data_IF_066537506517
#
_entry.id   IF_066537506517
#
_cell.length_a   1.000
_cell.length_b   1.000
_cell.length_c   1.000
_cell.angle_alpha   90.00
_cell.angle_beta   90.00
_cell.angle_gamma   90.00
#
_symmetry.space_group_name_H-M   'P 1'
#
loop_
_entity.id
_entity.type
_entity.pdbx_description
1 polymer ?
#
# COMPACT_ATOMS: atom_id res chain seq x y z
N UNK A 1 19.11 64.86 -2.50
CA UNK A 1 17.72 63.72 -3.51
C UNK A 1 18.19 62.85 -4.41
N UNK A 2 18.59 61.70 -3.76
CA UNK A 2 19.06 61.36 -4.52
C UNK A 2 18.36 59.31 -4.39
N UNK A 3 17.25 58.88 -5.28
CA UNK A 3 16.20 57.78 -5.06
C UNK A 3 17.63 56.74 -5.01
N UNK A 4 17.43 55.47 -4.31
CA UNK A 4 18.26 54.16 -4.29
C UNK A 4 17.24 53.55 -4.87
N UNK A 5 17.23 53.40 -6.62
CA UNK A 5 16.16 52.10 -6.52
C UNK A 5 17.30 51.04 -6.39
N UNK A 6 16.43 49.92 -5.35
CA UNK A 6 17.00 48.75 -4.71
C UNK A 6 16.20 47.46 -5.91
N UNK A 7 17.39 47.21 -6.88
CA UNK A 7 16.92 46.48 -7.91
C UNK A 7 16.77 44.89 -7.36
N UNK A 8 16.09 44.61 -7.03
CA UNK A 8 16.27 43.22 -6.19
C UNK A 8 16.00 41.76 -7.40
N UNK A 9 16.86 41.55 -8.39
CA UNK A 9 16.79 40.54 -9.24
C UNK A 9 16.72 39.19 -8.58
N UNK A 10 15.65 38.91 -8.05
CA UNK A 10 15.61 37.29 -7.93
C UNK A 10 15.91 36.62 -8.66
N UNK A 11 16.55 35.47 -8.37
CA UNK A 11 17.59 34.77 -8.89
C UNK A 11 16.74 33.81 -9.68
N UNK A 12 16.88 33.62 -11.00
CA UNK A 12 16.05 32.54 -11.97
C UNK A 12 16.70 31.25 -11.90
N UNK A 13 17.88 31.06 -11.24
CA UNK A 13 18.57 30.18 -11.27
C UNK A 13 18.08 28.84 -9.68
N UNK A 14 17.40 29.71 -8.93
CA UNK A 14 16.32 28.87 -7.86
C UNK A 14 15.31 27.91 -8.60
N UNK A 15 14.35 28.47 -9.17
CA UNK A 15 13.26 27.82 -10.11
C UNK A 15 13.83 26.59 -11.10
N UNK A 16 14.99 27.03 -11.86
CA UNK A 16 15.53 25.82 -12.92
C UNK A 16 16.03 24.69 -12.30
N UNK A 17 16.36 25.40 -11.12
CA UNK A 17 17.21 23.86 -10.23
C UNK A 17 16.36 22.92 -9.70
N UNK A 18 14.96 23.53 -9.37
CA UNK A 18 14.51 23.00 -8.56
C UNK A 18 13.52 21.84 -9.74
N UNK A 19 13.05 22.49 -10.72
CA UNK A 19 12.50 21.99 -11.55
C UNK A 19 13.19 20.37 -12.57
N UNK A 20 14.43 20.75 -12.91
CA UNK A 20 15.37 19.53 -12.95
C UNK A 20 15.61 18.42 -11.50
N UNK A 21 15.96 18.94 -10.38
CA UNK A 21 15.54 17.73 -9.42
C UNK A 21 14.35 17.22 -9.29
N UNK A 22 13.33 17.56 -9.37
CA UNK A 22 11.76 17.18 -9.75
C UNK A 22 11.72 15.95 -10.97
N UNK A 23 12.49 16.01 -12.22
CA UNK A 23 12.67 15.55 -12.87
C UNK A 23 13.52 14.25 -12.52
N UNK A 24 14.61 14.64 -12.30
CA UNK A 24 15.46 13.49 -12.10
C UNK A 24 14.64 12.50 -11.01
N UNK A 25 14.57 12.61 -9.98
CA UNK A 25 13.63 12.02 -8.97
C UNK A 25 12.65 11.17 -9.17
N UNK A 26 11.70 11.96 -10.55
CA UNK A 26 10.83 11.26 -10.95
C UNK A 26 11.17 10.06 -12.34
N UNK A 27 12.37 10.02 -13.17
CA UNK A 27 13.06 9.46 -14.00
C UNK A 27 13.57 8.23 -12.93
N UNK A 28 13.98 8.38 -11.95
CA UNK A 28 14.54 7.27 -10.52
C UNK A 28 13.12 6.66 -10.05
N UNK A 29 12.17 7.36 -10.14
CA UNK A 29 11.25 6.57 -9.30
C UNK A 29 10.79 5.58 -10.79
N UNK A 30 10.76 6.26 -11.91
CA UNK A 30 10.14 5.17 -12.94
C UNK A 30 10.90 3.90 -13.34
N UNK A 31 11.76 4.26 -13.46
CA UNK A 31 13.16 2.68 -13.51
C UNK A 31 13.16 1.88 -11.94
N UNK A 32 12.83 2.51 -10.79
CA UNK A 32 12.77 1.39 -10.01
C UNK A 32 11.60 0.55 -9.74
N UNK A 33 10.34 1.36 -10.61
CA UNK A 33 9.22 0.69 -10.49
C UNK A 33 9.32 -0.59 -11.85
N UNK A 34 9.97 0.58 -12.42
CA UNK A 34 9.85 -0.66 -13.83
C UNK A 34 10.61 -1.98 -13.58
N UNK A 35 11.90 -1.81 -12.86
CA UNK A 35 12.75 -2.99 -12.07
C UNK A 35 12.26 -3.70 -11.16
N UNK A 36 11.33 -3.26 -10.05
CA UNK A 36 10.59 -3.86 -9.54
C UNK A 36 9.46 -4.97 -10.12
N UNK A 37 8.73 -4.13 -10.82
CA UNK A 37 7.71 -4.97 -11.68
C UNK A 37 8.33 -5.89 -13.29
N UNK A 38 9.73 -5.99 -13.25
CA UNK A 38 9.92 -6.51 -14.23
C UNK A 38 9.51 -6.03 -15.83
N UNK A 39 8.58 -4.62 -16.17
CA UNK A 39 8.28 -4.09 -16.61
C UNK A 39 8.98 -3.63 -17.65
N UNK A 40 9.24 -3.53 -19.30
CA UNK A 40 10.22 -2.76 -20.04
C UNK A 40 9.37 -2.49 -20.81
N UNK A 41 8.10 -2.58 -21.33
CA UNK A 41 7.34 -2.77 -22.24
C UNK A 41 6.32 -1.96 -22.15
N UNK A 42 5.35 -0.78 -22.83
CA UNK A 42 4.51 -0.36 -22.74
C UNK A 42 3.19 -1.10 -22.65
N UNK A 43 2.90 -2.63 -23.60
CA UNK A 43 1.82 -3.04 -23.60
C UNK A 43 1.35 -3.65 -22.56
N UNK A 44 2.89 -4.42 -22.53
CA UNK A 44 2.87 -5.38 -20.91
C UNK A 44 2.51 -4.08 -19.42
N UNK A 45 3.03 -2.57 -19.11
CA UNK A 45 2.34 -1.73 -18.41
C UNK A 45 0.74 -2.25 -18.49
N UNK A 46 0.00 -1.82 -19.61
CA UNK A 46 -1.44 -1.54 -19.64
C UNK A 46 -2.23 -3.29 -19.23
N UNK A 47 -1.62 -4.38 -19.91
CA UNK A 47 -1.99 -5.50 -19.46
C UNK A 47 -2.11 -5.73 -17.17
N UNK A 48 -0.61 -5.09 -16.76
CA UNK A 48 -0.49 -5.65 -15.41
C UNK A 48 -1.55 -4.77 -14.64
N UNK A 49 -1.22 -3.51 -14.95
CA UNK A 49 -2.46 -2.69 -14.68
C UNK A 49 -3.87 -2.73 -14.69
N UNK A 50 -4.47 -3.14 -16.02
CA UNK A 50 -5.35 -3.60 -16.24
C UNK A 50 -6.12 -5.17 -14.67
N UNK A 51 -5.05 -6.26 -14.96
CA UNK A 51 -4.79 -7.28 -14.50
C UNK A 51 -4.74 -7.13 -12.83
N UNK A 52 -3.91 -5.92 -12.16
CA UNK A 52 -3.92 -5.53 -10.92
C UNK A 52 -5.11 -5.10 -10.41
N UNK A 53 -5.69 -4.34 -10.99
CA UNK A 53 -6.73 -3.30 -10.97
C UNK A 53 -8.35 -3.92 -10.75
N UNK A 54 -8.05 -5.13 -11.70
CA UNK A 54 -9.35 -6.01 -11.52
C UNK A 54 -9.80 -6.90 -10.25
N UNK A 55 -8.04 -7.78 -10.21
CA UNK A 55 -8.42 -8.76 -8.85
C UNK A 55 -8.23 -7.86 -7.71
N UNK A 56 -7.94 -6.45 -7.46
CA UNK A 56 -7.52 -5.61 -6.01
C UNK A 56 -9.20 -5.06 -6.10
N UNK A 57 -9.74 -4.69 -6.79
CA UNK A 57 -11.32 -4.10 -6.93
C UNK A 57 -12.12 -5.62 -6.60
N UNK A 58 -11.39 -6.65 -7.15
CA UNK A 58 -12.42 -8.04 -7.48
C UNK A 58 -12.95 -8.68 -5.66
N UNK A 59 -11.18 -8.57 -4.95
CA UNK A 59 -10.82 -8.56 -3.44
C UNK A 59 -11.18 -7.75 -2.21
N UNK A 60 -11.44 -6.80 -2.99
CA UNK A 60 -12.11 -5.98 -1.84
C UNK A 60 -13.66 -5.68 -2.22
N UNK A 61 -14.25 -6.00 -3.26
CA UNK A 61 -15.76 -6.26 -2.94
C UNK A 61 -16.13 -7.37 -2.70
N UNK A 62 -15.45 -8.60 -2.47
CA UNK A 62 -15.70 -9.59 -2.15
C UNK A 62 -15.32 -9.69 -0.15
N UNK A 63 -14.33 -8.79 0.13
CA UNK A 63 -14.34 -8.69 1.48
C UNK A 63 -15.23 -7.58 1.89
N UNK A 64 -15.79 -6.89 1.48
CA UNK A 64 -16.97 -6.13 1.84
C UNK A 64 -18.56 -6.47 1.76
N UNK A 65 -18.47 -7.84 0.63
CA UNK A 65 -19.77 -8.92 0.70
C UNK A 65 -19.36 -9.84 1.68
N UNK A 66 -18.78 -10.32 2.16
CA UNK A 66 -18.10 -10.92 3.37
C UNK A 66 -18.70 -10.16 4.30
N UNK A 67 -18.16 -9.34 4.71
CA UNK A 67 -18.17 -8.20 5.75
C UNK A 67 -20.27 -8.02 5.73
N UNK A 68 -20.06 -7.88 5.03
CA UNK A 68 -22.06 -7.37 5.01
C UNK A 68 -22.96 -8.85 5.01
N UNK A 69 -22.67 -9.94 4.36
CA UNK A 69 -23.56 -10.88 4.84
C UNK A 69 -22.95 -11.93 5.86
N UNK A 70 -21.97 -12.16 6.49
CA UNK A 70 -21.72 -12.98 7.13
C UNK A 70 -21.17 -11.85 8.80
N UNK A 71 -21.05 -10.76 8.79
CA UNK A 71 -20.85 -9.91 9.93
C UNK A 71 -22.06 -8.92 10.29
N UNK A 72 -22.16 -8.74 9.10
CA UNK A 72 -23.56 -7.29 9.35
C UNK A 72 -24.50 -7.78 9.09
N UNK A 73 -25.01 -9.09 8.65
CA UNK A 73 -26.52 -9.89 8.11
C UNK A 73 -26.79 -10.79 9.52
N UNK A 74 -25.59 -11.26 9.53
CA UNK A 74 -25.92 -12.52 10.73
C UNK A 74 -25.38 -12.18 12.26
N UNK A 75 -26.05 -10.77 12.69
CA UNK A 75 -25.82 -9.82 13.43
C UNK A 75 -26.85 -11.01 15.27
N UNK A 76 -27.92 -11.46 14.78
CA UNK A 76 -28.83 -11.54 15.73
C UNK A 76 -28.57 -12.56 17.19
N UNK A 77 -27.16 -12.71 17.14
CA UNK A 77 -26.59 -13.54 18.34
C UNK A 77 -24.66 -12.77 18.57
N UNK A 78 -24.41 -11.83 17.77
CA UNK A 78 -23.11 -11.37 17.98
C UNK A 78 -23.21 -10.09 18.25
N UNK A 79 -24.09 -9.24 18.59
CA UNK A 79 -23.97 -7.50 18.94
C UNK A 79 -24.23 -7.53 20.86
N UNK A 80 -23.80 -8.96 21.27
CA UNK A 80 -23.90 -8.55 23.18
C UNK A 80 -22.06 -8.12 23.09
N UNK A 81 -21.25 -7.86 22.00
CA UNK A 81 -19.98 -7.50 22.44
C UNK A 81 -19.39 -6.23 22.06
N UNK A 82 -19.55 -5.34 23.00
CA UNK A 82 -18.93 -3.73 22.79
C UNK A 82 -17.38 -4.28 22.46
N UNK A 83 -16.78 -3.65 22.01
CA UNK A 83 -15.67 -3.49 22.10
C UNK A 83 -14.42 -2.78 23.28
N UNK A 84 -14.21 -2.80 24.23
CA UNK A 84 -13.22 -2.48 25.31
C UNK A 84 -12.58 -1.59 24.86
N UNK A 85 -12.00 -1.46 23.56
CA UNK A 85 -11.27 -0.34 23.18
C UNK A 85 -12.15 1.13 22.86
N UNK A 86 -13.09 1.05 22.36
CA UNK A 86 -13.93 2.37 21.69
C UNK A 86 -15.22 2.36 21.73
N UNK A 87 -15.78 0.95 22.88
CA UNK A 87 -17.06 0.60 23.01
C UNK A 87 -18.25 1.17 21.40
N UNK A 88 -17.00 0.26 20.66
CA UNK A 88 -17.70 0.03 19.31
C UNK A 88 -18.44 -1.52 19.06
N UNK A 89 -19.73 -1.62 18.08
CA UNK A 89 -20.18 -2.79 18.10
C UNK A 89 -19.01 -3.57 17.32
N UNK A 90 -19.47 -5.31 17.16
CA UNK A 90 -19.04 -6.20 16.60
C UNK A 90 -18.63 -5.86 15.10
N UNK A 91 -19.38 -5.22 14.40
CA UNK A 91 -19.91 -4.65 12.86
C UNK A 91 -19.11 -3.47 12.66
N UNK A 92 -19.23 -2.88 13.69
CA UNK A 92 -18.35 -1.52 13.86
C UNK A 92 -16.85 -1.80 13.77
N UNK A 93 -16.60 -2.75 14.73
CA UNK A 93 -14.79 -2.71 14.55
C UNK A 93 -14.88 -3.49 13.80
N UNK A 94 -15.66 -4.54 12.97
CA UNK A 94 -15.04 -5.08 11.15
C UNK A 94 -14.90 -4.09 10.07
N UNK A 95 -15.65 -2.71 10.31
CA UNK A 95 -15.66 -1.67 9.31
C UNK A 95 -14.56 -1.09 9.37
N UNK A 96 -13.78 -0.38 10.67
CA UNK A 96 -12.59 0.14 11.63
C UNK A 96 -11.32 -0.90 11.33
N UNK A 97 -11.66 -1.95 11.57
CA UNK A 97 -10.52 -2.79 10.61
C UNK A 97 -10.00 -2.74 9.10
N UNK A 98 -11.51 -2.88 8.43
CA UNK A 98 -11.14 -2.73 7.36
C UNK A 98 -10.39 -1.67 6.55
N UNK A 99 -10.99 -0.38 7.00
CA UNK A 99 -10.30 0.90 7.00
C UNK A 99 -8.82 0.97 7.44
N UNK A 100 -8.59 0.46 8.44
CA UNK A 100 -6.89 0.32 9.27
C UNK A 100 -6.19 -0.57 8.17
N UNK A 101 -6.65 -1.38 7.75
CA UNK A 101 -6.07 -2.54 7.10
C UNK A 101 -5.82 -1.98 5.67
N UNK A 102 -7.07 -1.11 4.91
CA UNK A 102 -6.84 -0.56 3.66
C UNK A 102 -5.78 0.37 4.00
N UNK A 103 -5.52 1.39 4.97
CA UNK A 103 -4.61 2.49 5.09
C UNK A 103 -3.26 1.55 5.54
N UNK A 104 -3.33 1.49 6.25
CA UNK A 104 -1.64 0.43 6.12
C UNK A 104 -1.48 0.09 4.83
N UNK A 105 -2.38 -1.02 4.22
CA UNK A 105 -1.20 -1.35 2.78
C UNK A 105 -1.51 -0.02 1.89
N UNK A 106 -1.88 1.15 1.59
CA UNK A 106 -1.75 2.54 1.05
C UNK A 106 -0.12 2.62 1.76
N UNK A 107 -0.37 3.17 2.53
CA UNK A 107 1.04 3.88 3.25
C UNK A 107 2.42 3.43 3.32
N UNK A 108 2.24 1.95 3.95
CA UNK A 108 2.88 0.73 3.51
C UNK A 108 3.47 0.82 2.18
N UNK A 109 3.26 0.85 1.05
CA UNK A 109 3.68 0.90 -0.08
C UNK A 109 4.18 2.31 -0.72
N UNK A 110 3.82 3.43 -0.05
CA UNK A 110 4.04 4.40 -0.17
C UNK A 110 5.02 4.32 1.05
N UNK A 111 5.72 3.85 1.65
CA UNK A 111 7.16 4.73 2.79
C UNK A 111 7.71 3.62 1.94
N UNK A 112 7.30 2.45 1.21
CA UNK A 112 8.46 1.31 0.05
C UNK A 112 8.59 2.51 -0.45
N UNK A 113 8.05 3.00 -1.62
CA UNK A 113 8.27 3.56 -2.69
C UNK A 113 9.05 5.21 -2.68
N UNK A 114 8.85 5.66 -2.03
CA UNK A 114 9.10 7.02 -1.23
C UNK A 114 10.44 6.98 -0.47
N UNK A 115 10.38 6.28 0.12
CA UNK A 115 11.57 5.88 1.17
C UNK A 115 11.70 6.68 2.36
N UNK A 116 10.14 7.33 2.52
CA UNK A 116 9.89 7.96 3.95
C UNK A 116 9.69 7.45 5.14
N UNK A 117 10.08 8.16 6.40
CA UNK A 117 9.54 7.29 7.16
C UNK A 117 8.42 7.72 8.15
N UNK A 118 7.67 8.92 7.81
CA UNK A 118 6.38 8.97 8.28
C UNK A 118 5.07 8.54 8.01
N UNK A 119 5.00 8.15 6.59
CA UNK A 119 4.17 6.53 6.44
C UNK A 119 4.90 5.46 6.72
N UNK A 120 5.54 4.90 6.72
CA UNK A 120 6.47 3.93 7.55
C UNK A 120 5.56 3.69 9.34
N UNK A 121 5.88 5.18 9.91
CA UNK A 121 5.00 5.08 11.00
C UNK A 121 3.99 5.19 10.89
N UNK A 122 3.39 5.42 10.34
CA UNK A 122 1.68 5.89 9.86
C UNK A 122 1.21 4.16 9.94
N UNK A 123 1.60 3.20 9.08
CA UNK A 123 1.83 1.88 8.26
C UNK A 123 1.61 0.93 9.56
N UNK A 124 2.93 1.35 10.37
CA UNK A 124 3.36 0.69 11.64
C UNK A 124 2.00 0.53 12.73
N UNK A 125 1.46 1.78 13.30
CA UNK A 125 0.44 2.15 14.20
C UNK A 125 -0.81 1.88 13.27
N UNK A 126 -1.00 1.77 12.00
CA UNK A 126 -2.23 1.29 11.48
C UNK A 126 -2.21 -0.76 11.76
N UNK A 127 -1.53 -1.06 11.64
CA UNK A 127 -1.19 -2.71 11.76
C UNK A 127 -0.95 -3.03 13.05
N UNK A 128 -0.98 -2.18 14.10
CA UNK A 128 -0.85 -2.85 15.45
C UNK A 128 -2.15 -2.49 15.91
N UNK A 129 -2.82 -1.64 15.29
CA UNK A 129 -4.25 -1.32 15.89
C UNK A 129 -5.13 -2.51 15.15
N UNK A 130 -4.84 -2.89 13.84
CA UNK A 130 -5.34 -4.09 13.28
C UNK A 130 -5.47 -5.06 14.09
N UNK A 131 -4.23 -5.64 14.45
CA UNK A 131 -3.77 -6.67 15.20
C UNK A 131 -4.57 -6.93 16.72
N UNK A 132 -4.54 -5.52 17.15
CA UNK A 132 -5.56 -5.50 18.73
C UNK A 132 -6.60 -5.62 18.71
N UNK A 133 -7.55 -5.27 17.22
CA UNK A 133 -8.69 -5.28 17.37
C UNK A 133 -9.39 -6.80 16.69
N UNK A 134 -8.73 -7.50 16.03
CA UNK A 134 -8.02 -8.77 15.49
C UNK A 134 -8.18 -9.61 16.76
N UNK A 135 -7.49 -9.66 17.95
CA UNK A 135 -6.89 -10.29 18.91
C UNK A 135 -7.85 -10.14 20.06
N UNK A 136 -8.88 -8.86 20.16
CA UNK A 136 -9.49 -8.62 20.83
C UNK A 136 -10.46 -9.81 21.85
N UNK A 137 -11.02 -10.22 20.84
CA UNK A 137 -12.22 -11.16 21.01
C UNK A 137 -11.47 -12.78 22.06
N UNK A 138 -10.66 -12.86 21.01
CA UNK A 138 -10.09 -13.91 21.76
C UNK A 138 -9.36 -13.56 23.48
N UNK A 139 -8.41 -12.41 23.50
CA UNK A 139 -8.06 -11.99 24.68
C UNK A 139 -8.99 -11.59 25.96
N UNK A 140 -10.11 -11.32 25.11
CA UNK A 140 -11.67 -11.26 26.25
C UNK A 140 -11.90 -12.38 26.65
N UNK A 141 -12.15 -13.57 25.80
CA UNK A 141 -12.74 -15.18 25.94
C UNK A 141 -11.73 -15.61 26.61
N UNK A 142 -10.38 -14.90 26.85
CA UNK A 142 -9.68 -15.92 27.90
C UNK A 142 -9.45 -15.41 29.03
N UNK A 143 -9.74 -14.13 29.50
CA UNK A 143 -9.75 -13.28 30.75
C UNK A 143 -10.76 -13.06 31.37
N UNK A 144 -11.84 -13.10 30.53
CA UNK A 144 -13.50 -12.83 30.86
C UNK A 144 -14.18 -14.00 30.73
N UNK A 145 -15.12 -14.38 31.68
CA UNK A 145 -16.43 -15.11 31.72
C UNK A 145 -17.35 -14.81 30.27
N UNK A 146 -17.58 -13.54 29.73
CA UNK A 146 -18.68 -12.85 29.06
C UNK A 146 -18.52 -13.78 27.91
N UNK A 147 -17.32 -14.09 27.04
CA UNK A 147 -16.94 -15.19 26.19
C UNK A 147 -16.64 -16.47 26.13
N UNK A 148 -17.02 -16.96 25.04
CA UNK A 148 -16.75 -18.44 25.42
C UNK A 148 -15.29 -18.55 23.98
N UNK A 149 -14.73 -19.16 24.09
CA UNK A 149 -12.99 -19.63 23.53
C UNK A 149 -13.71 -19.30 21.97
N UNK A 150 -14.93 -20.46 21.55
CA UNK A 150 -14.93 -21.21 20.61
C UNK A 150 -15.80 -18.95 19.66
N UNK A 151 -16.84 -18.38 20.45
CA UNK A 151 -17.03 -17.26 19.81
C UNK A 151 -16.13 -16.47 19.84
N UNK A 152 -14.97 -16.63 21.04
CA UNK A 152 -13.70 -15.47 20.28
C UNK A 152 -12.72 -16.03 19.26
N UNK A 153 -12.42 -17.25 18.94
CA UNK A 153 -12.02 -17.91 18.06
C UNK A 153 -12.82 -17.23 16.60
N UNK A 154 -14.19 -17.70 16.67
CA UNK A 154 -14.52 -17.17 15.13
C UNK A 154 -14.76 -15.61 15.18
N UNK A 155 -15.21 -14.90 16.12
CA UNK A 155 -14.85 -13.50 15.88
C UNK A 155 -13.50 -13.27 15.26
N UNK A 156 -12.48 -13.31 15.54
CA UNK A 156 -11.50 -13.04 15.79
C UNK A 156 -10.89 -13.85 13.96
N UNK A 157 -11.30 -15.22 13.93
CA UNK A 157 -11.22 -15.53 12.54
C UNK A 157 -11.76 -15.20 11.40
N UNK A 158 -13.04 -14.18 11.76
CA UNK A 158 -13.89 -12.94 10.38
C UNK A 158 -13.23 -11.97 10.49
N UNK A 159 -12.43 -10.85 11.42
CA UNK A 159 -11.59 -10.28 11.08
C UNK A 159 -10.86 -10.07 10.60
N UNK A 160 -9.63 -11.23 11.01
CA UNK A 160 -8.22 -11.65 10.22
C UNK A 160 -9.20 -12.15 8.94
N UNK A 161 -10.14 -12.77 8.21
CA UNK A 161 -10.12 -12.99 7.06
C UNK A 161 -10.54 -12.09 6.54
N UNK A 162 -11.52 -10.72 6.54
CA UNK A 162 -11.41 -9.37 5.83
C UNK A 162 -10.15 -8.43 5.95
N UNK A 163 -9.50 -8.65 6.92
CA UNK A 163 -8.80 -8.00 7.28
C UNK A 163 -7.28 -7.86 6.19
N UNK A 164 -7.30 -9.51 6.25
CA UNK A 164 -6.21 -10.15 5.00
C UNK A 164 -6.73 -9.77 3.53
N UNK A 165 -7.86 -9.79 3.36
CA UNK A 165 -8.45 -9.64 1.81
C UNK A 165 -8.42 -7.99 1.60
N UNK A 166 -8.80 -6.97 2.72
CA UNK A 166 -8.31 -6.01 2.25
C UNK A 166 -6.92 -5.05 1.85
N UNK A 167 -6.08 -5.94 2.93
CA UNK A 167 -4.53 -5.57 2.96
C UNK A 167 -4.23 -6.09 1.61
N UNK A 168 -4.14 -7.37 0.89
CA UNK A 168 -4.07 -7.81 -0.10
C UNK A 168 -4.29 -6.77 -0.78
N UNK A 169 -5.67 -6.99 -1.39
CA UNK A 169 -6.49 -6.08 -2.33
C UNK A 169 -5.84 -4.35 -2.39
N UNK A 170 -5.76 -3.97 -1.02
CA UNK A 170 -4.66 -2.44 -1.07
C UNK A 170 -3.71 -2.53 -1.97
N UNK A 171 -2.89 -3.55 -1.58
CA UNK A 171 -1.42 -3.86 -1.99
C UNK A 171 -1.41 -3.81 -3.77
N UNK A 172 -2.70 -4.63 -4.53
CA UNK A 172 -2.91 -4.59 -5.83
C UNK A 172 -3.59 -3.05 -6.19
N UNK A 173 -4.25 -2.65 -5.67
CA UNK A 173 -4.63 -1.43 -5.78
C UNK A 173 -3.61 -0.01 -5.71
N UNK A 174 -2.73 0.20 -4.94
CA UNK A 174 -1.52 0.90 -4.96
C UNK A 174 -0.64 0.47 -6.00
N UNK A 175 -0.05 -1.14 -6.42
CA UNK A 175 0.52 -1.36 -7.29
C UNK A 175 -0.33 -0.66 -8.73
N UNK A 176 -1.73 -1.15 -9.70
CA UNK A 176 -2.08 -0.59 -10.22
C UNK A 176 -1.74 1.09 -10.31
N UNK A 177 -2.24 1.70 -9.65
CA UNK A 177 -1.90 2.93 -9.09
C UNK A 177 -0.69 3.55 -9.51
N UNK A 178 0.59 2.83 -9.20
CA UNK A 178 1.81 2.83 -9.49
C UNK A 178 1.90 3.05 -11.16
N UNK A 179 1.67 1.99 -11.31
CA UNK A 179 1.51 1.64 -12.75
C UNK A 179 0.66 2.36 -13.74
N UNK A 180 -0.40 3.16 -13.17
CA UNK A 180 -1.14 4.18 -13.78
C UNK A 180 -0.49 5.64 -14.25
N UNK A 181 0.26 5.89 -12.70
CA UNK A 181 1.23 6.84 -13.06
C UNK A 181 2.07 6.80 -13.94
N UNK A 182 3.30 5.74 -13.88
CA UNK A 182 4.09 5.05 -14.82
C UNK A 182 4.08 5.27 -16.11
N UNK A 183 2.49 5.05 -16.70
CA UNK A 183 2.39 4.63 -18.15
C UNK A 183 1.63 6.59 -18.29
N UNK A 184 1.35 7.25 -17.18
CA UNK A 184 1.11 8.53 -17.82
C UNK A 184 2.31 9.23 -17.93
N UNK A 185 3.26 9.14 -17.01
CA UNK A 185 4.59 9.67 -16.93
C UNK A 185 5.96 9.10 -18.25
N UNK A 186 5.45 7.99 -19.09
CA UNK A 186 6.10 7.71 -20.08
C UNK A 186 5.20 8.38 -21.07
N UNK A 187 4.03 8.21 -21.48
CA UNK A 187 3.29 9.14 -22.40
C UNK A 187 3.33 10.48 -22.65
N UNK A 188 4.16 11.32 -21.35
CA UNK A 188 4.46 12.74 -20.94
C UNK A 188 6.05 12.61 -21.72
N UNK A 189 6.61 11.63 -21.33
CA UNK A 189 8.25 11.81 -22.14
C UNK A 189 8.74 10.68 -22.61
N UNK A 190 7.93 10.87 -24.10
CA UNK A 190 8.78 9.73 -25.24
C UNK A 190 9.96 9.31 -25.25
N UNK A 191 11.11 10.51 -24.77
CA UNK A 191 12.37 10.33 -24.78
C UNK A 191 12.72 9.57 -23.85
N UNK A 192 12.21 9.03 -23.21
CA UNK A 192 12.77 8.04 -21.87
C UNK A 192 12.34 6.86 -22.70
N UNK A 193 13.27 5.90 -22.26
CA UNK A 193 13.27 4.70 -22.96
C UNK A 193 13.40 3.84 -21.60
N UNK A 194 12.92 2.79 -21.06
CA UNK A 194 13.30 2.12 -20.41
C UNK A 194 14.29 0.89 -20.21
N UNK A 195 15.19 1.13 -20.36
CA UNK A 195 16.40 -0.28 -20.75
C UNK A 195 16.04 -1.73 -19.71
N UNK A 196 16.05 -2.72 -20.11
CA UNK A 196 15.73 -3.63 -19.07
C UNK A 196 17.37 -3.98 -18.89
N UNK A 197 18.21 -3.53 -17.83
CA UNK A 197 19.22 -3.99 -16.93
C UNK A 197 19.51 -5.11 -17.74
N UNK A 198 20.66 -4.31 -18.45
CA UNK A 198 21.97 -5.35 -18.99
C UNK A 198 22.76 -6.29 -17.97
N UNK A 199 21.28 -7.76 -17.78
CA UNK A 199 21.92 -8.94 -18.05
C UNK A 199 23.45 -9.41 -18.91
N UNK A 200 24.85 -8.57 -18.89
CA UNK A 200 26.20 -8.72 -18.59
C UNK A 200 26.00 -9.92 -18.66
N UNK A 201 25.89 -11.68 -18.93
CA UNK A 201 26.25 -12.43 -18.81
C UNK A 201 28.00 -12.34 -18.68
N UNK A 202 28.66 -12.00 -17.73
CA UNK A 202 30.00 -12.25 -17.32
C UNK A 202 30.26 -13.93 -17.39
N UNK A 203 30.94 -14.20 -18.45
CA UNK A 203 31.36 -15.63 -19.28
C UNK A 203 32.02 -15.64 -17.44
N UNK A 204 31.07 -16.72 -16.47
CA UNK A 204 32.29 -17.37 -15.41
C UNK A 204 33.63 -17.42 -16.25
N UNK A 205 34.37 -17.04 -15.87
CA UNK A 205 35.72 -17.43 -16.26
C UNK A 205 35.92 -18.43 -15.68
N UNK A 206 35.95 -19.85 -16.10
CA UNK A 206 36.56 -20.92 -15.68
C UNK A 206 37.77 -21.23 -16.14
N UNK A 207 38.43 -19.69 -15.78
CA UNK A 207 40.01 -19.52 -15.62
C UNK A 207 40.82 -20.71 -14.26
N UNK A 208 41.14 -21.33 -14.41
CA UNK A 208 42.59 -22.22 -13.67
C UNK A 208 42.49 -23.16 -12.77
N UNK A 209 42.06 -24.46 -13.43
CA UNK A 209 43.02 -25.88 -12.31
C UNK A 209 43.64 -26.20 -13.41
N UNK A 210 44.83 -25.55 -14.02
CA UNK A 210 45.92 -26.33 -14.65
C UNK A 210 46.82 -26.00 -13.70
N UNK A 211 47.65 -26.61 -12.62
CA UNK A 211 48.93 -27.02 -12.58
C UNK A 211 48.83 -28.22 -11.32
#
# INVERSE_FOLDING_TARGET
MSEMESNHSMSGHDVAETDTNISEAHIELAERLALRMNIFDKPAIFNMLSSRAKWGAGIITVSLLFWWLLISSGSDNMDDGVSKFLGLDFNQVALVVMVLAFLYSVFGDFSRELGSLVPSIISGVMIIFVALYVGEPIVTALLSDSLTIETGLWRSGRLSLVSLGVIYGGHLIVDASLLLWLRRFLESHEEIELTPPNRSSEPIQDSVLDD
#
